data_IF_304006543883
#
_entry.id   IF_304006543883
#
_cell.length_a   1.000
_cell.length_b   1.000
_cell.length_c   1.000
_cell.angle_alpha   90.00
_cell.angle_beta   90.00
_cell.angle_gamma   90.00
#
_symmetry.space_group_name_H-M   'P 1'
#
loop_
_entity.id
_entity.type
_entity.pdbx_description
1 polymer ?
#
# COMPACT_ATOMS: atom_id res chain seq x y z
N UNK A 1 -0.39 -18.06 1.10
CA UNK A 1 0.18 -18.41 -0.28
C UNK A 1 0.85 -17.47 -0.57
N UNK A 2 2.26 -17.55 -1.38
CA UNK A 2 2.95 -16.63 -1.98
C UNK A 2 3.67 -16.32 -3.55
N UNK A 3 3.37 -15.02 -3.60
CA UNK A 3 3.86 -14.40 -5.08
C UNK A 3 5.44 -14.25 -5.64
N UNK A 4 5.85 -14.42 -6.04
CA UNK A 4 7.25 -14.17 -6.35
C UNK A 4 7.63 -13.80 -7.91
N UNK A 5 8.44 -13.25 -8.68
CA UNK A 5 8.68 -12.24 -9.92
C UNK A 5 8.99 -13.49 -11.53
N UNK A 6 7.98 -13.51 -12.30
CA UNK A 6 7.86 -14.19 -13.17
C UNK A 6 8.33 -13.07 -14.18
N UNK A 7 9.04 -13.88 -15.72
CA UNK A 7 9.24 -13.07 -17.09
C UNK A 7 8.68 -12.33 -17.63
N UNK A 8 8.13 -11.37 -18.08
CA UNK A 8 7.78 -10.56 -19.18
C UNK A 8 6.54 -10.96 -19.44
N UNK A 9 5.08 -10.58 -18.91
CA UNK A 9 4.07 -10.65 -19.47
C UNK A 9 3.89 -8.32 -19.71
N UNK A 10 3.50 -8.51 -21.18
CA UNK A 10 2.96 -7.20 -21.85
C UNK A 10 2.94 -6.11 -20.52
N UNK A 11 2.89 -4.90 -20.85
CA UNK A 11 3.72 -3.83 -19.80
C UNK A 11 2.12 -3.05 -19.19
N UNK A 12 1.77 -3.76 -17.59
CA UNK A 12 0.68 -3.89 -17.20
C UNK A 12 0.63 -1.70 -17.29
N UNK A 13 -0.51 -1.67 -16.96
CA UNK A 13 -1.03 0.07 -16.47
C UNK A 13 -1.18 0.12 -15.32
N UNK A 14 -1.28 1.67 -14.97
CA UNK A 14 -1.48 1.59 -13.55
C UNK A 14 -3.65 1.25 -13.52
N UNK A 15 -4.13 1.37 -14.49
CA UNK A 15 -5.34 1.46 -14.81
C UNK A 15 -5.68 -0.47 -13.86
N UNK A 16 -4.64 -1.07 -14.91
CA UNK A 16 -5.07 -2.60 -14.65
C UNK A 16 -3.95 -3.17 -12.66
N UNK A 17 -3.19 -2.57 -12.73
CA UNK A 17 -2.92 -2.38 -11.00
C UNK A 17 -3.90 -1.91 -10.16
N UNK A 18 -4.83 -0.91 -10.49
CA UNK A 18 -5.88 -0.32 -9.93
C UNK A 18 -7.33 -1.39 -10.15
N UNK A 19 -7.17 -2.00 -11.21
CA UNK A 19 -8.53 -3.08 -10.98
C UNK A 19 -8.62 -3.84 -10.12
N UNK A 20 -7.02 -4.98 -10.71
CA UNK A 20 -6.14 -6.39 -9.40
C UNK A 20 -6.27 -5.51 -8.21
N UNK A 21 -6.20 -4.27 -7.64
CA UNK A 21 -6.04 -4.00 -6.16
C UNK A 21 -7.51 -3.74 -5.99
N UNK A 22 -8.67 -3.54 -6.42
CA UNK A 22 -10.09 -3.32 -6.39
C UNK A 22 -10.94 -4.92 -5.91
N UNK A 23 -10.36 -5.45 -6.87
CA UNK A 23 -11.03 -6.97 -7.48
C UNK A 23 -9.91 -7.86 -5.89
N UNK A 24 -9.09 -7.59 -5.38
CA UNK A 24 -8.22 -8.33 -4.01
C UNK A 24 -9.07 -7.68 -3.08
N UNK A 25 -9.23 -6.88 -2.24
CA UNK A 25 -9.83 -5.91 -1.60
C UNK A 25 -11.14 -6.04 -1.47
N UNK A 26 -12.13 -6.17 -2.79
CA UNK A 26 -13.02 -6.55 -2.81
C UNK A 26 -13.34 -7.96 -2.36
N UNK A 27 -12.80 -8.71 -2.32
CA UNK A 27 -12.64 -10.29 -2.81
C UNK A 27 -12.34 -10.34 -1.60
N UNK A 28 -11.89 -9.89 -0.10
CA UNK A 28 -11.17 -10.16 1.07
C UNK A 28 -9.71 -10.47 1.34
N UNK A 29 -9.08 -10.58 0.08
CA UNK A 29 -7.79 -10.47 0.31
C UNK A 29 -6.99 -9.70 1.00
N UNK A 30 -5.95 -10.02 1.42
CA UNK A 30 -5.39 -9.06 2.18
C UNK A 30 -3.64 -9.40 2.05
N UNK A 31 -2.46 -8.25 1.84
CA UNK A 31 -0.91 -8.84 1.57
C UNK A 31 -0.34 -8.21 2.21
N UNK A 32 0.99 -8.87 2.44
CA UNK A 32 1.91 -8.85 3.66
C UNK A 32 3.57 -8.39 2.77
N UNK A 33 4.05 -7.58 2.68
CA UNK A 33 5.90 -7.46 1.99
C UNK A 33 6.41 -8.19 3.74
N UNK A 34 6.83 -9.30 3.31
CA UNK A 34 7.97 -10.10 4.34
C UNK A 34 9.14 -9.63 4.28
N UNK A 35 10.26 -9.52 4.97
CA UNK A 35 11.73 -9.05 4.75
C UNK A 35 12.53 -9.88 4.32
N UNK A 36 12.52 -11.28 3.78
CA UNK A 36 12.89 -11.80 2.76
C UNK A 36 12.02 -11.46 1.26
N UNK A 37 11.56 -9.95 1.40
CA UNK A 37 10.92 -9.96 -0.05
C UNK A 37 9.69 -10.45 -0.83
N UNK A 38 9.68 -11.69 -0.47
CA UNK A 38 8.19 -12.63 -0.64
C UNK A 38 6.49 -11.55 -0.40
N UNK A 39 5.71 -11.81 -1.14
CA UNK A 39 4.14 -10.77 -1.05
C UNK A 39 3.85 -12.33 -0.92
N UNK A 40 3.23 -12.39 0.93
CA UNK A 40 2.44 -12.90 1.62
C UNK A 40 0.84 -12.62 1.03
N UNK A 41 0.29 -13.57 0.93
CA UNK A 41 -1.23 -13.14 0.49
C UNK A 41 -1.99 -14.50 1.34
N UNK A 42 -3.23 -13.60 2.25
CA UNK A 42 -3.91 -14.59 3.15
C UNK A 42 -5.34 -13.54 2.84
N UNK A 43 -6.44 -14.54 3.27
CA UNK A 43 -8.01 -14.10 3.44
C UNK A 43 -8.26 -13.85 4.52
N UNK A 44 -9.11 -12.83 4.89
CA UNK A 44 -9.10 -12.08 6.08
C UNK A 44 -10.29 -12.23 6.69
N UNK A 45 -11.33 -12.52 6.17
CA UNK A 45 -13.02 -12.45 6.61
C UNK A 45 -13.37 -13.80 7.33
N UNK A 46 -13.97 -13.95 8.19
CA UNK A 46 -14.58 -15.78 8.31
C UNK A 46 -15.53 -16.10 7.59
N UNK A 47 -14.82 -18.00 7.52
CA UNK A 47 -15.93 -18.78 6.30
C UNK A 47 -15.73 -18.80 4.90
N UNK A 48 -14.03 -18.85 5.01
CA UNK A 48 -13.79 -18.20 3.48
C UNK A 48 -12.82 -19.02 2.77
N UNK A 49 -13.23 -18.91 1.23
CA UNK A 49 -12.52 -19.31 -0.47
C UNK A 49 -10.54 -19.28 0.23
N UNK A 50 -9.90 -20.61 0.06
CA UNK A 50 -8.96 -20.81 0.21
C UNK A 50 -8.03 -19.96 -1.11
N UNK A 51 -6.64 -19.24 -0.39
CA UNK A 51 -6.07 -18.47 -1.63
C UNK A 51 -5.47 -19.89 -2.43
N UNK A 52 -6.21 -19.51 -3.80
CA UNK A 52 -5.54 -20.81 -4.72
C UNK A 52 -4.27 -20.46 -5.36
N UNK A 53 -4.27 -21.61 -5.89
CA UNK A 53 -2.90 -20.78 -7.05
C UNK A 53 -3.31 -20.05 -7.99
N UNK A 54 -4.23 -20.36 -8.73
CA UNK A 54 -5.27 -19.47 -9.56
C UNK A 54 -5.21 -17.91 -8.95
N UNK A 55 -5.62 -17.15 -7.85
CA UNK A 55 -5.66 -16.42 -7.60
C UNK A 55 -3.83 -15.97 -7.14
N UNK A 56 -2.93 -16.84 -6.80
CA UNK A 56 -1.52 -16.20 -6.96
C UNK A 56 -0.74 -16.05 -8.49
N UNK A 57 -1.43 -16.75 -9.47
CA UNK A 57 -0.95 -16.50 -10.79
C UNK A 57 -1.45 -15.20 -11.47
N UNK A 58 -2.49 -15.01 -11.32
CA UNK A 58 -3.55 -13.41 -11.60
C UNK A 58 -2.76 -12.06 -10.87
N UNK A 59 -2.18 -12.50 -9.29
CA UNK A 59 -1.44 -11.15 -9.05
C UNK A 59 -0.21 -11.02 -9.39
N UNK A 60 0.42 -12.06 -9.65
CA UNK A 60 2.13 -12.21 -10.21
C UNK A 60 2.12 -11.09 -11.38
N UNK A 61 1.41 -10.90 -12.04
CA UNK A 61 2.53 -9.89 -13.38
C UNK A 61 2.71 -8.45 -12.25
N UNK A 62 1.61 -8.19 -10.82
CA UNK A 62 1.91 -6.96 -10.09
C UNK A 62 2.61 -7.35 -9.26
N UNK A 63 3.56 -8.33 -8.83
CA UNK A 63 4.62 -8.48 -8.01
C UNK A 63 5.18 -6.98 -7.43
N UNK A 64 6.05 -6.75 -8.78
CA UNK A 64 7.16 -5.22 -8.78
C UNK A 64 6.08 -4.16 -8.05
N UNK A 65 4.77 -3.90 -8.23
CA UNK A 65 4.11 -2.83 -7.96
C UNK A 65 4.06 -3.24 -6.43
N UNK A 66 3.43 -4.18 -6.21
CA UNK A 66 2.94 -4.56 -4.89
C UNK A 66 4.53 -4.34 -3.95
N UNK A 67 5.53 -5.19 -4.20
CA UNK A 67 6.92 -4.84 -3.42
C UNK A 67 6.84 -3.29 -3.38
N UNK A 68 6.95 -2.60 -4.51
CA UNK A 68 7.00 -1.20 -4.28
C UNK A 68 6.28 -0.44 -3.23
N UNK A 69 4.91 -0.74 -3.43
CA UNK A 69 4.09 -0.16 -2.60
C UNK A 69 3.87 -0.89 -0.78
N UNK A 70 3.81 -1.87 -1.09
CA UNK A 70 3.99 -2.07 0.24
C UNK A 70 5.19 -2.00 1.80
N UNK A 71 6.47 -1.73 0.44
CA UNK A 71 7.92 -1.22 1.45
C UNK A 71 7.75 -0.04 2.05
N UNK A 72 8.08 0.16 3.48
CA UNK A 72 8.28 1.66 4.30
C UNK A 72 8.38 2.69 3.14
N UNK A 73 7.55 3.68 3.14
CA UNK A 73 8.13 4.91 2.44
C UNK A 73 9.39 5.64 2.92
N UNK A 74 10.55 6.37 1.94
CA UNK A 74 11.26 6.87 2.84
C UNK A 74 10.93 7.82 3.37
N UNK A 75 11.93 8.07 4.76
CA UNK A 75 11.18 8.76 5.81
C UNK A 75 10.30 8.15 6.82
N UNK A 76 10.37 6.92 6.95
CA UNK A 76 10.05 6.03 7.68
C UNK A 76 10.52 5.71 9.23
N UNK A 77 10.05 6.19 10.44
CA UNK A 77 10.90 5.87 11.41
C UNK A 77 11.81 4.89 11.58
N UNK A 78 12.90 4.83 12.11
CA UNK A 78 13.34 3.28 12.36
C UNK A 78 12.88 2.70 13.79
N UNK A 79 12.67 1.28 13.91
CA UNK A 79 12.30 0.81 14.73
C UNK A 79 10.42 1.07 14.97
N UNK A 80 9.91 1.61 14.11
CA UNK A 80 8.37 1.95 14.13
C UNK A 80 7.78 0.80 13.15
N UNK A 81 7.31 -0.18 13.10
CA UNK A 81 6.58 -1.45 13.24
C UNK A 81 5.09 -0.42 12.44
N UNK A 82 5.04 -1.26 10.64
CA UNK A 82 4.02 -0.95 9.69
C UNK A 82 2.52 -1.07 10.30
N UNK A 83 1.58 -0.42 10.25
CA UNK A 83 -0.05 -0.73 10.79
C UNK A 83 -0.51 -2.41 10.23
N UNK A 84 -1.49 -2.74 11.16
CA UNK A 84 -1.93 -4.04 10.24
C UNK A 84 -2.65 -4.32 9.19
N UNK A 85 -3.39 -2.58 8.90
CA UNK A 85 -4.16 -2.41 7.62
C UNK A 85 -3.01 -1.95 6.78
N UNK A 86 -2.02 -2.06 6.60
CA UNK A 86 -0.82 -1.03 6.09
C UNK A 86 -1.48 -1.32 4.14
N UNK A 87 -1.36 -2.76 3.84
CA UNK A 87 -1.48 -2.86 2.29
C UNK A 87 -2.95 -2.55 2.15
N UNK A 88 -3.89 -2.24 2.81
CA UNK A 88 -5.26 -1.18 2.45
C UNK A 88 -4.97 -0.21 2.10
N UNK A 89 -4.03 0.44 2.94
CA UNK A 89 -4.00 1.95 2.63
C UNK A 89 -2.79 2.18 1.45
N UNK A 90 -1.70 1.09 1.71
CA UNK A 90 -0.32 1.95 0.12
C UNK A 90 -1.29 0.69 -0.81
N UNK A 91 -1.70 -0.20 -1.15
CA UNK A 91 -2.13 -0.81 -3.08
C UNK A 91 -3.39 0.61 -3.39
N UNK A 92 -3.71 1.09 -2.41
CA UNK A 92 -4.86 2.09 -2.12
C UNK A 92 -4.46 3.51 -3.11
N UNK A 93 -3.38 3.63 -1.95
CA UNK A 93 -3.50 5.18 -2.42
C UNK A 93 -1.71 5.32 -2.92
N UNK A 94 -1.32 6.18 -3.91
CA UNK A 94 0.51 6.89 -3.96
C UNK A 94 0.47 7.57 -2.65
N UNK A 95 1.50 6.30 -2.13
CA UNK A 95 2.38 6.84 -0.95
C UNK A 95 3.84 7.05 -1.34
N UNK A 96 4.41 8.37 -0.83
CA UNK A 96 5.29 8.82 -1.89
C UNK A 96 6.52 9.22 -0.51
N UNK A 97 6.33 9.56 1.06
CA UNK A 97 7.06 9.80 1.61
C UNK A 97 5.97 9.44 3.39
N UNK A 98 6.86 9.16 4.02
CA UNK A 98 6.60 9.18 5.75
C UNK A 98 7.54 10.05 6.40
N UNK A 99 7.23 10.55 7.35
CA UNK A 99 8.09 10.90 8.51
C UNK A 99 7.27 11.13 9.91
N UNK A 100 8.51 11.03 10.98
CA UNK A 100 8.24 11.15 12.76
C UNK A 100 6.81 11.96 12.52
N UNK A 101 5.54 11.45 13.08
CA UNK A 101 4.50 12.59 13.65
C UNK A 101 3.85 11.47 14.62
N UNK A 102 3.58 12.30 15.76
CA UNK A 102 2.44 11.88 16.60
C UNK A 102 1.41 12.07 16.08
N UNK A 103 0.39 10.92 15.83
CA UNK A 103 -1.52 11.51 15.08
C UNK A 103 -2.16 11.64 16.63
N UNK A 104 -2.74 12.82 16.60
CA UNK A 104 -3.39 13.37 17.64
C UNK A 104 -4.67 12.63 18.31
N UNK A 105 -5.27 11.53 17.25
CA UNK A 105 -6.22 10.67 17.22
C UNK A 105 -5.74 9.14 17.68
N UNK A 106 -5.00 9.01 17.42
CA UNK A 106 -4.59 7.32 17.83
C UNK A 106 -2.71 7.47 18.88
N UNK A 107 -2.72 8.50 18.18
CA UNK A 107 -1.07 8.26 18.81
C UNK A 107 -0.05 7.51 18.09
N UNK A 108 -0.35 7.21 16.56
CA UNK A 108 0.35 6.32 15.81
C UNK A 108 2.11 7.30 15.46
N UNK A 109 2.87 7.04 15.74
CA UNK A 109 4.05 7.66 15.61
C UNK A 109 4.89 8.37 14.13
N UNK A 110 3.85 8.24 12.83
CA UNK A 110 4.29 8.68 11.55
C UNK A 110 3.02 9.17 11.00
N UNK A 111 3.23 9.67 10.19
CA UNK A 111 2.53 10.42 8.94
C UNK A 111 2.99 10.09 7.46
N UNK A 112 2.17 9.53 6.71
CA UNK A 112 2.73 9.25 4.98
C UNK A 112 2.03 10.96 4.63
N UNK A 113 2.47 10.60 3.47
CA UNK A 113 2.18 11.88 2.04
C UNK A 113 1.20 10.98 1.15
N UNK A 114 0.13 11.36 1.11
CA UNK A 114 -1.05 10.58 0.28
C UNK A 114 -0.81 11.69 -1.05
N UNK A 115 -0.39 11.05 -1.92
CA UNK A 115 -0.73 12.12 -3.51
C UNK A 115 -2.65 11.38 -3.98
N UNK A 116 -3.25 12.65 -3.83
CA UNK A 116 -4.49 12.84 -4.22
C UNK A 116 -4.39 13.74 -5.77
N UNK A 117 -4.35 13.33 -6.66
CA UNK A 117 -4.47 14.01 -8.18
C UNK A 117 -4.03 15.22 -7.94
N UNK A 118 -4.73 16.05 -7.03
CA UNK A 118 -4.71 17.65 -7.63
C UNK A 118 -3.78 18.18 -5.90
N UNK A 119 -3.47 17.36 -5.02
CA UNK A 119 -3.07 18.18 -4.23
C UNK A 119 -2.60 16.98 -3.16
N UNK A 120 -1.89 16.87 -2.23
CA UNK A 120 -0.86 16.14 -1.13
C UNK A 120 -1.24 16.05 0.29
N UNK A 121 -1.26 15.50 1.07
CA UNK A 121 -1.82 15.38 2.02
C UNK A 121 -1.05 14.57 3.38
N UNK A 122 -0.76 15.03 4.68
CA UNK A 122 -0.11 14.41 5.41
C UNK A 122 -1.34 13.55 6.40
N UNK A 123 -1.09 12.01 6.45
CA UNK A 123 -2.34 11.51 6.78
C UNK A 123 -1.65 10.25 8.00
N UNK A 124 -2.40 10.03 8.90
CA UNK A 124 -1.69 9.09 9.62
C UNK A 124 -2.49 7.49 9.10
N UNK A 125 -1.30 6.50 9.02
CA UNK A 125 -1.54 5.22 7.87
C UNK A 125 -2.38 4.82 9.23
N UNK A 126 -2.58 4.83 10.20
CA UNK A 126 -3.29 3.78 10.99
C UNK A 126 -4.62 4.14 11.23
N UNK A 127 -5.17 5.59 11.03
CA UNK A 127 -6.27 6.26 11.63
C UNK A 127 -6.81 6.48 10.24
N UNK A 128 -6.05 7.00 9.52
CA UNK A 128 -6.82 7.82 8.13
C UNK A 128 -6.63 9.57 8.75
N UNK A 129 -6.68 9.83 9.69
CA UNK A 129 -7.02 11.41 9.76
C UNK A 129 -5.55 11.83 9.45
N UNK A 130 -6.17 13.22 8.90
CA UNK A 130 -4.71 14.22 8.76
C UNK A 130 -3.91 14.82 10.07
N UNK A 131 -2.51 14.44 9.76
CA UNK A 131 -1.87 14.88 10.66
C UNK A 131 -1.25 16.36 10.53
N UNK A 132 -1.45 17.38 9.78
CA UNK A 132 -1.35 18.39 9.29
C UNK A 132 -2.24 19.15 8.06
N UNK A 133 -2.80 20.03 7.91
CA UNK A 133 -3.63 20.83 6.74
C UNK A 133 -2.72 20.51 5.55
N UNK A 134 -3.30 20.55 4.22
CA UNK A 134 -2.92 20.49 3.36
C UNK A 134 -1.61 21.61 2.70
N UNK A 135 -0.88 21.24 2.25
CA UNK A 135 0.18 22.30 1.32
C UNK A 135 -0.34 22.14 -0.41
N UNK A 136 -1.20 23.40 -0.48
CA UNK A 136 -1.63 23.11 -2.04
C UNK A 136 -0.39 22.68 -2.85
N UNK A 137 -0.56 22.06 -3.93
CA UNK A 137 0.83 21.63 -5.11
C UNK A 137 1.59 23.13 -5.63
N UNK A 138 2.01 23.80 -4.89
CA UNK A 138 2.69 25.01 -5.85
C UNK A 138 3.44 24.27 -6.76
N UNK A 139 3.23 24.20 -7.46
CA UNK A 139 3.66 24.28 -8.96
C UNK A 139 4.45 25.37 -9.61
N UNK A 140 5.77 25.64 -8.86
CA UNK A 140 6.62 26.27 -9.05
C UNK A 140 7.05 26.32 -10.46
N UNK A 141 6.16 26.80 -11.30
CA UNK A 141 6.41 27.45 -12.69
C UNK A 141 8.03 28.22 -12.65
N UNK A 142 8.81 27.55 -12.89
CA UNK A 142 9.94 28.16 -13.50
C UNK A 142 10.33 28.10 -14.83
#
# INVERSE_FOLDING_TARGET
MRISARTETSPLTFKDFQEAVSWLLRGGYRLRLRPDGVVEVWHSLPGERPVTQEVLDALTPFYREFKRRLTKPRGWPKGVELPPWWADMALGFKITRARASECPGCGFLVAVLVDFHFWNEWRCPQCGRMAEPSVANVTARG
#
